data_IF_024345873868
#
_entry.id   IF_024345873868
#
_cell.length_a   1.000
_cell.length_b   1.000
_cell.length_c   1.000
_cell.angle_alpha   90.00
_cell.angle_beta   90.00
_cell.angle_gamma   90.00
#
_symmetry.space_group_name_H-M   'P 1'
#
loop_
_entity.id
_entity.type
_entity.pdbx_description
1 polymer ?
#
# COMPACT_ATOMS: atom_id res chain seq x y z
N UNK A 1 5.59 -8.15 -0.31
CA UNK A 1 4.31 -8.78 -0.37
C UNK A 1 3.77 -8.71 -1.42
N UNK A 2 2.54 -9.46 -1.81
CA UNK A 2 1.67 -9.49 -3.02
C UNK A 2 0.07 -8.78 -2.54
N UNK A 3 -0.24 -8.03 -3.90
CA UNK A 3 -1.68 -7.35 -3.69
C UNK A 3 -2.17 -7.66 -5.06
N UNK A 4 -3.35 -8.30 -5.01
CA UNK A 4 -4.13 -8.73 -6.00
C UNK A 4 -5.40 -7.80 -5.92
N UNK A 5 -6.10 -7.64 -7.10
CA UNK A 5 -7.27 -6.89 -7.00
C UNK A 5 -8.33 -7.57 -7.56
N UNK A 6 -9.44 -8.20 -6.34
CA UNK A 6 -10.33 -8.38 -6.52
C UNK A 6 -11.64 -7.77 -7.10
N UNK A 7 -11.86 -6.35 -7.26
CA UNK A 7 -12.70 -5.42 -7.61
C UNK A 7 -11.98 -4.31 -7.61
N UNK A 8 -12.45 -3.11 -8.52
CA UNK A 8 -11.62 -1.98 -8.60
C UNK A 8 -10.61 -1.62 -9.18
N UNK A 9 -9.47 -0.38 -8.58
CA UNK A 9 -8.38 -0.26 -9.38
C UNK A 9 -7.29 0.17 -7.72
N UNK A 10 -5.89 -0.23 -8.12
CA UNK A 10 -5.26 0.57 -7.48
C UNK A 10 -3.70 1.32 -8.26
N UNK A 11 -3.74 2.30 -7.84
CA UNK A 11 -2.87 3.31 -8.51
C UNK A 11 -1.56 2.69 -7.61
N UNK A 12 -0.63 2.12 -7.91
CA UNK A 12 0.43 1.53 -7.36
C UNK A 12 1.79 2.12 -7.10
N UNK A 13 2.11 3.52 -6.07
CA UNK A 13 2.94 3.85 -5.88
C UNK A 13 4.61 3.15 -5.43
N UNK A 14 5.82 3.20 -6.05
CA UNK A 14 6.67 2.65 -5.39
C UNK A 14 8.28 3.38 -5.81
N UNK A 15 8.97 3.14 -4.96
CA UNK A 15 10.39 3.59 -5.62
C UNK A 15 11.21 2.88 -4.32
N UNK A 16 12.88 2.40 -4.94
CA UNK A 16 13.58 2.12 -3.92
C UNK A 16 14.28 2.82 -2.42
N UNK A 17 13.88 2.42 -1.63
CA UNK A 17 13.74 2.87 -0.25
C UNK A 17 15.05 3.36 0.32
N UNK A 18 15.04 5.19 0.51
CA UNK A 18 16.22 5.95 0.19
C UNK A 18 16.52 6.81 -0.67
N UNK A 19 15.71 6.83 -1.60
CA UNK A 19 15.53 7.48 -2.97
C UNK A 19 14.89 9.00 -2.67
N UNK A 20 14.87 10.03 -3.06
CA UNK A 20 14.79 11.07 -3.20
C UNK A 20 13.49 11.77 -4.05
N UNK A 21 13.71 10.52 -5.71
CA UNK A 21 13.12 10.81 -6.58
C UNK A 21 11.39 10.27 -6.42
N UNK A 22 10.51 10.81 -7.35
CA UNK A 22 9.35 11.08 -7.20
C UNK A 22 8.95 9.67 -8.14
N UNK A 23 8.23 8.80 -7.23
CA UNK A 23 7.62 7.55 -7.34
C UNK A 23 7.26 6.97 -8.22
N UNK A 24 7.91 5.90 -8.91
CA UNK A 24 6.69 5.39 -10.07
C UNK A 24 5.21 5.12 -9.89
N UNK A 25 4.37 5.07 -10.60
CA UNK A 25 3.51 4.41 -10.69
C UNK A 25 3.14 3.55 -11.66
N UNK A 26 2.17 2.56 -10.84
CA UNK A 26 1.73 1.29 -12.00
C UNK A 26 0.53 1.07 -11.63
N UNK A 27 -0.46 0.98 -12.64
CA UNK A 27 -2.04 0.98 -12.10
C UNK A 27 -2.53 -0.44 -12.40
N UNK A 28 -3.00 -1.27 -10.83
CA UNK A 28 -3.25 -2.32 -11.12
C UNK A 28 -4.78 -2.70 -10.49
N UNK A 29 -5.24 -3.15 -12.20
CA UNK A 29 -7.03 -3.44 -12.34
C UNK A 29 -7.34 -4.28 -11.25
N UNK A 30 -8.65 -4.46 -11.77
CA UNK A 30 -9.59 -5.83 -11.24
C UNK A 30 -9.09 -7.17 -12.28
N UNK A 31 -8.57 -8.43 -11.09
CA UNK A 31 -7.87 -9.58 -12.10
C UNK A 31 -6.21 -9.26 -11.81
N UNK A 32 -6.21 -7.83 -11.81
CA UNK A 32 -4.47 -8.12 -11.58
C UNK A 32 -3.63 -8.08 -10.54
N UNK A 33 -2.42 -8.40 -10.22
CA UNK A 33 -1.22 -8.39 -9.71
C UNK A 33 -0.42 -7.72 -9.27
N UNK A 34 0.05 -6.72 -7.97
CA UNK A 34 1.90 -6.35 -8.05
C UNK A 34 2.47 -7.42 -6.92
N UNK A 35 3.55 -7.38 -7.13
CA UNK A 35 4.72 -8.13 -6.34
C UNK A 35 5.37 -6.92 -5.82
N UNK A 36 5.37 -6.45 -4.16
CA UNK A 36 6.46 -5.62 -3.92
C UNK A 36 7.83 -6.42 -3.62
N UNK A 37 9.44 -6.36 -3.78
CA UNK A 37 10.65 -7.12 -3.61
C UNK A 37 10.81 -6.03 -2.20
N UNK A 38 11.68 -7.09 -1.63
CA UNK A 38 12.33 -6.27 -0.02
C UNK A 38 12.69 -5.00 -0.36
N UNK A 39 12.67 -4.08 0.10
CA UNK A 39 13.69 -2.62 -0.07
C UNK A 39 13.38 -1.73 -1.16
N UNK A 40 11.80 -1.81 -1.23
CA UNK A 40 11.27 -0.76 -1.65
C UNK A 40 9.59 -0.38 -1.06
N UNK A 41 10.15 1.11 -0.98
CA UNK A 41 8.82 2.04 -0.47
C UNK A 41 7.67 1.91 -1.66
N UNK A 42 6.59 1.61 -0.76
CA UNK A 42 5.47 1.83 -1.40
C UNK A 42 4.07 2.39 -0.92
N UNK A 43 3.22 2.99 -1.58
CA UNK A 43 1.82 3.53 -1.62
C UNK A 43 0.90 2.81 -2.21
N UNK A 44 -0.38 3.47 -1.85
CA UNK A 44 -1.47 2.68 -2.44
C UNK A 44 -2.64 4.07 -2.51
N UNK A 45 -3.10 4.38 -3.87
CA UNK A 45 -4.29 5.51 -4.10
C UNK A 45 -5.41 4.75 -4.68
N UNK A 46 -6.66 4.54 -4.30
CA UNK A 46 -7.46 3.74 -4.37
C UNK A 46 -8.86 5.07 -5.11
N UNK A 47 -8.67 5.21 -6.60
CA UNK A 47 -9.22 6.49 -7.29
C UNK A 47 -11.00 5.76 -7.22
N UNK A 48 -11.07 4.45 -7.17
CA UNK A 48 -12.67 3.94 -6.93
C UNK A 48 -12.59 3.27 -5.60
N UNK A 49 -13.66 2.79 -5.30
CA UNK A 49 -14.15 1.66 -4.15
C UNK A 49 -13.26 0.54 -5.10
N UNK A 50 -12.37 -0.14 -3.86
CA UNK A 50 -11.41 -1.16 -4.50
C UNK A 50 -11.49 -2.58 -3.02
N UNK A 51 -11.46 -3.48 -3.63
CA UNK A 51 -11.41 -4.79 -2.83
C UNK A 51 -10.39 -5.39 -3.13
N UNK A 52 -9.21 -5.93 -2.45
CA UNK A 52 -8.16 -6.15 -2.23
C UNK A 52 -7.42 -7.35 -1.56
N UNK A 53 -6.54 -8.51 -1.91
CA UNK A 53 -6.01 -9.27 -1.32
C UNK A 53 -4.75 -8.82 -0.96
N UNK A 54 -3.97 -8.80 0.31
CA UNK A 54 -3.11 -8.94 0.65
C UNK A 54 -2.51 -10.00 1.03
N UNK A 55 -1.37 -10.59 0.08
CA UNK A 55 -0.65 -12.00 0.67
C UNK A 55 0.74 -11.41 1.07
N UNK A 56 1.25 -11.64 1.90
CA UNK A 56 2.65 -11.93 2.96
C UNK A 56 2.92 -13.32 3.26
N UNK A 57 4.27 -13.77 3.02
CA UNK A 57 4.97 -14.66 3.40
C UNK A 57 5.28 -15.16 4.22
N UNK A 58 5.33 -13.73 5.57
CA UNK A 58 6.02 -14.10 6.61
C UNK A 58 4.71 -13.86 8.24
N UNK A 59 5.00 -14.76 8.92
CA UNK A 59 4.06 -14.54 10.14
C UNK A 59 3.94 -13.32 10.43
N UNK A 60 2.40 -13.16 10.36
CA UNK A 60 1.85 -11.44 11.41
C UNK A 60 1.51 -11.46 12.27
N UNK A 61 2.72 -11.57 13.86
CA UNK A 61 2.73 -11.19 14.85
C UNK A 61 2.33 -9.74 15.16
N UNK A 62 1.87 -9.22 15.46
CA UNK A 62 1.50 -7.81 15.87
C UNK A 62 2.92 -7.14 15.91
N UNK A 63 3.09 -7.89 17.02
CA UNK A 63 4.72 -7.05 17.70
C UNK A 63 5.69 -6.59 16.83
N UNK A 64 5.94 -8.10 15.54
CA UNK A 64 6.81 -8.18 14.41
C UNK A 64 6.25 -6.78 12.86
N UNK A 65 5.16 -6.78 13.25
CA UNK A 65 4.19 -6.09 12.11
C UNK A 65 4.44 -4.70 12.65
N UNK A 66 4.63 -3.71 13.61
CA UNK A 66 4.86 -2.75 13.74
C UNK A 66 5.44 -2.04 13.72
N UNK A 67 7.10 -2.97 14.08
CA UNK A 67 8.58 -2.95 14.10
C UNK A 67 8.82 -2.76 12.80
N UNK A 68 8.16 -3.39 11.52
CA UNK A 68 8.97 -3.55 10.58
C UNK A 68 7.42 -2.58 9.25
N UNK A 69 6.98 -1.42 9.90
CA UNK A 69 6.54 -0.61 9.30
C UNK A 69 6.79 0.55 9.35
N UNK A 70 7.95 1.10 8.84
CA UNK A 70 8.28 2.50 8.52
C UNK A 70 7.24 3.25 7.43
N UNK A 71 6.69 4.00 8.30
CA UNK A 71 5.37 5.78 7.12
C UNK A 71 6.42 6.26 6.80
N UNK A 72 6.16 6.86 5.70
CA UNK A 72 7.13 7.62 5.23
C UNK A 72 6.14 8.15 4.32
N UNK A 73 6.26 9.72 3.90
CA UNK A 73 5.59 10.78 3.16
C UNK A 73 5.85 10.60 1.56
N UNK A 74 5.38 9.62 1.25
CA UNK A 74 5.36 9.29 -0.21
C UNK A 74 4.81 10.78 -1.32
N UNK A 75 3.72 10.83 -1.01
CA UNK A 75 2.84 12.02 -1.43
C UNK A 75 2.18 12.60 -0.83
N UNK A 76 1.72 13.84 -0.79
CA UNK A 76 1.19 14.35 -0.17
C UNK A 76 -0.69 14.16 0.02
N UNK A 77 -1.15 13.98 1.47
CA UNK A 77 -2.55 13.76 1.28
C UNK A 77 -3.48 14.54 1.38
N UNK A 78 -3.16 15.59 1.02
CA UNK A 78 -3.99 16.96 0.72
C UNK A 78 -5.83 16.55 -0.15
N UNK A 79 -6.47 16.27 0.68
CA UNK A 79 -7.73 16.07 -0.40
C UNK A 79 -7.99 14.99 -0.40
N UNK A 80 -7.07 13.85 0.41
CA UNK A 80 -7.13 12.39 0.16
C UNK A 80 -7.72 11.80 2.01
N UNK A 81 -9.02 11.21 1.92
CA UNK A 81 -9.21 10.53 3.28
C UNK A 81 -8.30 9.04 3.62
N UNK A 82 -7.58 9.87 4.79
CA UNK A 82 -6.54 8.80 5.03
C UNK A 82 -7.36 8.04 6.71
N UNK A 83 -6.72 6.99 6.52
CA UNK A 83 -7.41 6.30 7.70
C UNK A 83 -5.99 5.84 8.69
N UNK A 84 -5.97 5.89 9.53
CA UNK A 84 -5.40 5.72 11.38
C UNK A 84 -5.90 4.26 11.95
N UNK A 85 -5.41 3.40 12.07
CA UNK A 85 -5.91 2.49 13.22
C UNK A 85 -6.10 3.55 14.56
N UNK A 86 -5.87 4.67 14.96
CA UNK A 86 -6.28 4.74 15.98
C UNK A 86 -8.08 5.67 15.63
N UNK A 87 -8.12 5.70 14.77
CA UNK A 87 -9.56 6.08 14.76
C UNK A 87 -10.62 5.42 14.66
N UNK A 88 -10.28 4.22 14.69
CA UNK A 88 -11.51 2.93 14.97
C UNK A 88 -12.40 2.45 13.99
N UNK A 89 -12.63 1.63 13.86
CA UNK A 89 -13.81 0.95 12.76
C UNK A 89 -14.80 1.38 12.86
N UNK A 90 -15.20 1.89 11.72
CA UNK A 90 -17.01 2.24 11.41
C UNK A 90 -17.27 1.38 10.69
N UNK A 91 -18.10 0.31 10.99
CA UNK A 91 -19.05 -0.37 10.24
C UNK A 91 -19.93 0.40 9.11
#
# INVERSE_FOLDING_TARGET
HYCYVVSGTIEYLHRVTGSTSEPETIVVNEGEMVFTPPMIDHGMKFPVDTVFLTLSRNPRDQESYEKDVVRVEMVSADGLTSWTPEDGDRS
#
